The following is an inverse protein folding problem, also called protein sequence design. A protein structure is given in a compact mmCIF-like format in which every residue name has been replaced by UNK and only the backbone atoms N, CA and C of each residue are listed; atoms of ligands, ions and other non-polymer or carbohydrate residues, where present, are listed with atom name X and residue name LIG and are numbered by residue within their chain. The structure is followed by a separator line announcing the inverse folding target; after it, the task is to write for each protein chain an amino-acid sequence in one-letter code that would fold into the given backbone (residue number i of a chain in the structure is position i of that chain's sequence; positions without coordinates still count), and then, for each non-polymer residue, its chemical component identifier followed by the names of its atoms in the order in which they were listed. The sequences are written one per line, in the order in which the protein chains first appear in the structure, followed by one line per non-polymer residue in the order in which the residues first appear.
data_IF_697757373030
#
_entry.id   IF_697757373030
#
_cell.length_a   1.000
_cell.length_b   1.000
_cell.length_c   1.000
_cell.angle_alpha   90.00
_cell.angle_beta   90.00
_cell.angle_gamma   90.00
#
_symmetry.space_group_name_H-M   'P 1'
#
loop_
_entity.id
_entity.type
_entity.pdbx_description
1 polymer ?
#
# COMPACT_ATOMS: atom_id res chain seq x y z
N UNK A 1 44.28 -51.09 5.40
CA UNK A 1 45.14 -51.10 5.23
C UNK A 1 45.99 -49.91 4.62
N UNK A 2 45.30 -48.61 5.82
CA UNK A 2 46.35 -48.90 6.37
C UNK A 2 48.21 -48.25 6.34
N UNK A 3 48.61 -47.23 6.74
CA UNK A 3 49.69 -46.71 7.28
C UNK A 3 50.48 -46.23 6.02
N UNK A 4 51.28 -45.45 6.13
CA UNK A 4 52.07 -44.32 6.60
C UNK A 4 52.88 -42.96 6.02
N UNK A 5 53.52 -41.77 6.77
CA UNK A 5 54.58 -41.51 7.00
C UNK A 5 55.33 -40.76 5.41
N UNK A 6 55.78 -40.19 5.51
CA UNK A 6 57.13 -39.09 5.37
C UNK A 6 57.10 -37.61 5.68
N UNK A 7 57.57 -36.93 6.71
CA UNK A 7 57.72 -35.45 6.84
C UNK A 7 59.54 -35.08 7.17
N UNK A 8 59.79 -34.16 5.94
CA UNK A 8 61.29 -33.56 6.07
C UNK A 8 60.69 -31.90 5.86
N UNK A 9 61.09 -31.16 7.07
CA UNK A 9 61.64 -29.89 7.41
C UNK A 9 62.99 -29.19 6.54
N UNK A 10 62.83 -27.92 5.69
CA UNK A 10 64.14 -27.12 6.42
C UNK A 10 64.21 -25.91 5.08
N UNK A 11 64.08 -24.70 6.37
CA UNK A 11 64.83 -23.54 5.38
C UNK A 11 64.02 -22.17 5.76
N UNK A 12 64.59 -21.58 7.32
CA UNK A 12 64.47 -19.92 7.70
C UNK A 12 65.57 -18.90 6.36
N UNK A 13 65.67 -17.78 6.18
CA UNK A 13 66.28 -16.85 6.05
C UNK A 13 65.49 -15.66 6.16
N UNK A 14 65.76 -14.66 7.50
CA UNK A 14 65.91 -12.82 7.65
C UNK A 14 65.13 -11.95 6.34
N UNK A 15 64.36 -11.31 6.93
CA UNK A 15 63.48 -9.90 6.86
C UNK A 15 64.36 -8.99 6.39
N UNK A 16 63.30 -8.02 5.86
CA UNK A 16 62.93 -6.80 6.72
C UNK A 16 61.77 -5.89 6.33
N UNK A 17 60.68 -5.82 7.69
CA UNK A 17 60.03 -4.71 8.03
C UNK A 17 59.57 -3.93 6.67
N UNK A 18 58.18 -3.98 6.60
CA UNK A 18 57.31 -3.03 5.99
C UNK A 18 55.91 -2.94 7.40
N UNK A 19 55.58 -1.71 8.08
CA UNK A 19 54.44 -1.98 8.73
C UNK A 19 53.22 -1.97 7.93
N UNK A 20 52.01 -2.50 7.57
CA UNK A 20 50.64 -2.02 7.48
C UNK A 20 49.95 -2.43 8.71
N UNK A 21 48.96 -1.29 9.08
CA UNK A 21 48.51 -1.36 10.21
C UNK A 21 47.30 -1.98 9.78
N UNK A 22 47.18 -3.39 9.41
CA UNK A 22 46.07 -4.37 9.67
C UNK A 22 45.54 -4.50 11.09
N UNK A 23 44.73 -3.92 10.90
CA UNK A 23 43.37 -4.24 12.21
C UNK A 23 42.43 -5.03 11.82
N UNK A 24 42.96 -6.23 12.52
CA UNK A 24 41.82 -7.51 12.70
C UNK A 24 40.37 -6.87 13.09
N UNK A 25 39.67 -7.24 12.31
CA UNK A 25 38.39 -6.75 12.80
C UNK A 25 37.68 -8.03 13.15
N UNK A 26 38.27 -8.45 14.50
CA UNK A 26 37.34 -9.60 15.40
C UNK A 26 35.49 -9.17 14.97
N UNK A 27 34.81 -10.22 15.11
CA UNK A 27 34.14 -10.64 15.06
C UNK A 27 33.45 -9.67 16.45
N UNK A 28 32.99 -8.38 16.43
CA UNK A 28 31.78 -7.77 17.58
C UNK A 28 31.07 -9.26 17.84
N UNK A 29 31.51 -9.86 18.88
CA UNK A 29 30.31 -10.13 19.71
C UNK A 29 29.59 -9.52 20.07
N UNK A 30 28.26 -9.53 19.53
CA UNK A 30 27.30 -9.10 20.37
C UNK A 30 26.88 -9.19 21.58
N UNK A 31 26.93 -7.80 22.41
CA UNK A 31 26.87 -8.01 24.20
C UNK A 31 25.46 -8.05 23.84
N UNK A 32 25.06 -9.47 24.51
CA UNK A 32 23.83 -9.67 25.16
C UNK A 32 23.84 -8.52 26.18
N UNK A 33 22.61 -7.89 25.45
CA UNK A 33 22.45 -6.58 26.46
C UNK A 33 21.98 -7.09 27.72
N UNK A 34 22.05 -6.97 28.88
CA UNK A 34 21.71 -7.19 29.94
C UNK A 34 20.39 -6.78 30.30
N UNK A 35 19.64 -7.64 30.60
CA UNK A 35 18.08 -7.97 31.30
C UNK A 35 17.52 -6.63 31.23
N UNK A 36 17.15 -5.87 30.43
CA UNK A 36 16.09 -4.77 31.14
C UNK A 36 15.19 -5.27 32.48
N UNK A 37 15.43 -4.86 33.38
CA UNK A 37 14.78 -4.48 34.49
C UNK A 37 13.42 -3.85 33.71
N UNK A 38 12.40 -4.40 34.06
CA UNK A 38 10.91 -4.70 33.53
C UNK A 38 10.30 -3.50 33.23
N UNK A 39 10.71 -3.27 31.91
CA UNK A 39 10.01 -2.26 31.13
C UNK A 39 9.45 -1.05 31.87
N UNK A 40 9.17 0.09 32.62
CA UNK A 40 8.10 0.57 32.87
C UNK A 40 6.76 0.36 31.64
N UNK A 41 6.00 0.73 32.56
CA UNK A 41 4.73 0.38 31.31
C UNK A 41 4.45 1.33 30.41
N UNK A 42 4.64 1.04 29.12
CA UNK A 42 4.96 2.14 28.06
C UNK A 42 3.44 3.03 28.36
N UNK A 43 3.98 4.14 27.96
CA UNK A 43 2.92 5.54 28.69
C UNK A 43 1.58 5.28 27.59
N UNK A 44 -0.11 5.50 28.00
CA UNK A 44 -0.73 5.75 27.06
C UNK A 44 -0.33 6.33 26.00
N UNK A 45 -1.29 5.36 24.99
CA UNK A 45 -1.13 6.20 23.28
C UNK A 45 -1.69 7.88 23.51
N UNK A 46 -1.10 8.56 22.94
CA UNK A 46 -1.32 10.02 22.83
C UNK A 46 -2.41 10.19 21.71
N UNK A 47 -3.20 11.17 21.95
CA UNK A 47 -4.57 11.21 21.40
C UNK A 47 -4.92 12.77 20.94
N UNK A 48 -4.15 13.59 20.74
CA UNK A 48 -3.90 14.98 20.55
C UNK A 48 -5.66 15.14 19.98
N UNK A 49 -6.26 16.35 20.13
CA UNK A 49 -7.07 17.00 19.23
C UNK A 49 -6.98 17.21 18.09
N UNK A 50 -5.86 17.21 17.04
CA UNK A 50 -5.48 16.78 15.77
C UNK A 50 -4.34 16.29 15.70
N UNK A 51 -3.53 16.05 14.31
CA UNK A 51 -2.47 15.64 13.83
C UNK A 51 -2.31 16.94 11.81
N UNK A 52 -1.27 16.88 11.94
CA UNK A 52 -1.30 17.59 10.38
C UNK A 52 -0.04 16.97 9.59
N UNK A 53 -0.26 17.24 8.22
CA UNK A 53 0.24 17.20 7.15
C UNK A 53 0.96 18.27 6.05
N UNK A 54 1.95 18.10 5.85
CA UNK A 54 2.27 19.18 4.92
C UNK A 54 2.37 18.86 3.34
N UNK A 55 1.49 19.64 2.56
CA UNK A 55 1.52 19.25 1.11
C UNK A 55 3.27 19.07 0.48
N UNK A 56 3.34 18.52 -0.52
CA UNK A 56 4.44 18.54 -1.27
C UNK A 56 3.83 18.35 -2.72
N UNK A 57 4.63 19.21 -3.70
CA UNK A 57 4.26 18.97 -5.16
C UNK A 57 5.16 18.83 -6.08
N UNK A 58 6.62 17.96 -5.55
CA UNK A 58 7.89 17.38 -6.13
C UNK A 58 8.10 16.22 -5.51
N UNK A 59 9.43 15.28 -6.07
CA UNK A 59 9.66 14.03 -5.65
C UNK A 59 10.69 14.81 -4.41
N UNK A 60 11.17 14.04 -3.76
CA UNK A 60 11.74 13.88 -2.46
C UNK A 60 13.36 13.88 -2.95
N UNK A 61 13.78 14.90 -2.59
CA UNK A 61 15.14 14.73 -2.97
C UNK A 61 16.09 15.80 -4.00
N UNK A 62 15.01 16.03 -4.66
CA UNK A 62 15.00 17.12 -6.03
C UNK A 62 15.91 18.47 -5.00
N UNK A 63 17.04 19.36 -5.42
CA UNK A 63 17.51 20.20 -4.75
C UNK A 63 16.99 21.34 -3.94
N UNK A 64 17.96 23.07 -4.79
CA UNK A 64 16.99 23.58 -4.03
C UNK A 64 15.94 24.37 -5.17
N UNK A 65 15.73 24.16 -5.83
CA UNK A 65 14.64 24.20 -6.85
C UNK A 65 14.19 23.31 -8.10
N UNK A 66 13.14 21.96 -7.00
CA UNK A 66 12.73 21.18 -7.55
C UNK A 66 11.68 21.24 -8.54
N UNK A 67 11.62 20.35 -9.55
CA UNK A 67 10.34 20.69 -10.83
C UNK A 67 8.74 20.06 -9.90
N UNK A 68 8.09 20.72 -10.15
CA UNK A 68 6.54 20.30 -9.76
C UNK A 68 6.25 19.38 -10.61
N UNK A 69 5.36 18.79 -9.83
CA UNK A 69 4.49 17.20 -10.70
C UNK A 69 3.45 17.85 -11.96
N UNK A 70 2.95 18.57 -11.65
CA UNK A 70 1.96 19.28 -12.59
C UNK A 70 2.97 19.32 -13.84
N UNK A 71 4.17 20.89 -13.85
CA UNK A 71 4.85 20.90 -14.79
C UNK A 71 5.80 19.79 -15.56
N UNK A 72 5.95 18.89 -14.45
CA UNK A 72 6.05 17.23 -14.73
C UNK A 72 5.50 16.48 -15.76
N UNK A 73 4.25 16.37 -15.59
CA UNK A 73 3.09 15.64 -16.16
C UNK A 73 2.51 16.51 -17.25
N UNK A 74 2.83 17.61 -17.30
CA UNK A 74 2.28 18.65 -18.42
C UNK A 74 3.58 18.39 -19.69
N UNK A 75 4.66 18.38 -19.18
CA UNK A 75 5.52 18.14 -20.20
C UNK A 75 5.41 16.29 -20.78
N UNK A 76 5.61 15.69 -19.80
CA UNK A 76 5.34 14.38 -20.31
C UNK A 76 3.64 14.03 -21.33
N UNK A 77 2.92 14.56 -20.99
CA UNK A 77 1.85 14.62 -22.11
C UNK A 77 1.91 15.36 -22.87
N UNK A 78 3.34 16.01 -23.65
CA UNK A 78 3.42 16.47 -24.93
C UNK A 78 4.35 15.62 -25.45
N UNK A 79 5.33 14.98 -24.71
CA UNK A 79 6.38 13.89 -25.65
C UNK A 79 5.55 13.05 -26.54
N UNK A 80 6.24 12.96 -27.41
CA UNK A 80 5.77 11.89 -28.60
C UNK A 80 7.24 10.86 -28.42
N UNK A 81 8.12 10.46 -27.76
CA UNK A 81 9.16 9.60 -27.57
C UNK A 81 8.62 8.19 -27.26
N UNK A 82 7.52 7.72 -27.48
CA UNK A 82 6.98 6.75 -26.98
C UNK A 82 5.71 6.68 -25.99
N UNK A 83 5.47 7.88 -25.48
CA UNK A 83 3.91 8.07 -24.86
C UNK A 83 2.84 8.80 -25.96
N UNK A 84 1.79 7.99 -25.66
CA UNK A 84 0.56 8.24 -26.58
C UNK A 84 -0.19 9.33 -26.38
N UNK A 85 -0.14 10.32 -25.06
CA UNK A 85 -0.63 11.07 -24.66
C UNK A 85 -1.53 10.94 -23.39
N UNK A 86 -1.89 11.72 -22.93
CA UNK A 86 -3.15 12.18 -21.82
C UNK A 86 -4.12 10.94 -22.05
N UNK A 87 -4.56 10.36 -21.15
CA UNK A 87 -6.04 9.30 -21.15
C UNK A 87 -6.06 8.87 -20.05
N UNK A 88 -7.69 9.25 -19.62
CA UNK A 88 -8.74 9.49 -19.16
C UNK A 88 -8.99 8.20 -18.52
N UNK A 89 -8.88 7.80 -17.30
CA UNK A 89 -9.05 6.47 -16.35
C UNK A 89 -10.45 5.52 -17.29
N UNK A 90 -11.66 6.48 -17.55
CA UNK A 90 -12.55 6.20 -18.03
C UNK A 90 -12.08 5.06 -19.52
N UNK A 91 -11.13 5.93 -20.29
CA UNK A 91 -10.89 5.30 -21.77
C UNK A 91 -9.65 4.09 -21.52
N UNK A 92 -9.26 3.80 -20.18
CA UNK A 92 -8.61 2.63 -19.76
C UNK A 92 -9.33 1.67 -19.30
N UNK A 93 -10.18 1.69 -18.25
CA UNK A 93 -11.34 0.87 -18.54
C UNK A 93 -12.57 0.14 -19.85
N UNK A 94 -12.77 1.56 -20.48
CA UNK A 94 -13.70 0.89 -21.89
C UNK A 94 -12.51 0.35 -23.23
N UNK A 95 -11.37 0.63 -23.05
CA UNK A 95 -10.47 0.66 -24.23
C UNK A 95 -10.49 -1.00 -24.87
N UNK A 96 -10.26 -1.07 -26.02
CA UNK A 96 -10.21 -2.26 -26.47
C UNK A 96 -8.73 -1.67 -27.49
N UNK A 97 -7.77 -2.57 -27.39
CA UNK A 97 -7.91 -3.84 -27.11
C UNK A 97 -7.51 -4.67 -26.23
N UNK A 98 -8.39 -5.60 -25.35
CA UNK A 98 -8.45 -6.32 -24.32
C UNK A 98 -6.71 -7.07 -24.26
N UNK A 99 -5.88 -6.97 -25.26
CA UNK A 99 -4.75 -7.43 -25.17
C UNK A 99 -4.22 -7.41 -23.55
N UNK A 100 -4.29 -5.95 -23.34
CA UNK A 100 -3.61 -5.88 -21.88
C UNK A 100 -4.73 -6.42 -21.00
N UNK A 101 -5.32 -6.94 -20.84
CA UNK A 101 -6.40 -7.57 -19.91
C UNK A 101 -6.25 -8.90 -19.33
N UNK A 102 -6.38 -9.13 -17.79
CA UNK A 102 -6.18 -10.67 -17.58
C UNK A 102 -7.51 -10.45 -16.64
N UNK A 103 -8.11 -11.71 -16.99
CA UNK A 103 -8.92 -12.77 -16.54
C UNK A 103 -9.24 -13.21 -15.05
N UNK A 104 -9.45 -12.38 -14.32
CA UNK A 104 -9.96 -13.46 -12.62
C UNK A 104 -10.99 -14.75 -12.65
N UNK A 105 -10.98 -15.28 -12.23
CA UNK A 105 -12.50 -16.16 -11.58
C UNK A 105 -12.78 -16.43 -10.25
N UNK A 106 -14.12 -15.84 -10.41
CA UNK A 106 -15.57 -15.73 -9.21
C UNK A 106 -15.14 -17.08 -8.68
N UNK A 107 -15.32 -16.69 -7.41
CA UNK A 107 -15.72 -17.95 -6.36
C UNK A 107 -16.48 -18.66 -5.80
N UNK A 108 -17.22 -19.85 -5.77
CA UNK A 108 -18.56 -20.42 -5.68
C UNK A 108 -19.17 -19.65 -4.28
N UNK A 109 -20.03 -19.66 -4.26
CA UNK A 109 -21.33 -19.24 -2.82
C UNK A 109 -20.85 -19.61 -1.50
N UNK A 110 -19.75 -21.19 -1.83
CA UNK A 110 -19.21 -21.39 -0.70
C UNK A 110 -18.28 -20.95 0.35
N UNK A 111 -17.69 -20.55 -0.78
CA UNK A 111 -16.28 -19.28 -0.33
C UNK A 111 -16.62 -18.67 0.71
N UNK A 112 -15.56 -18.60 2.11
CA UNK A 112 -15.62 -17.77 3.01
C UNK A 112 -16.91 -18.68 3.86
N UNK A 113 -17.39 -19.56 3.65
CA UNK A 113 -18.85 -20.57 4.68
C UNK A 113 -17.93 -20.22 5.55
N UNK A 114 -19.12 -19.76 6.90
CA UNK A 114 -18.46 -19.77 8.50
C UNK A 114 -17.64 -18.83 8.62
N UNK A 115 -16.97 -18.01 7.55
CA UNK A 115 -16.22 -17.12 8.16
C UNK A 115 -16.59 -15.63 8.11
N UNK A 116 -17.18 -15.20 7.30
CA UNK A 116 -18.25 -13.90 7.17
C UNK A 116 -19.31 -14.28 6.01
N UNK A 117 -20.31 -13.29 6.40
CA UNK A 117 -21.61 -13.54 5.83
C UNK A 117 -20.71 -12.92 4.30
N UNK A 118 -21.56 -13.42 3.00
CA UNK A 118 -21.45 -12.84 1.76
C UNK A 118 -22.84 -12.48 0.83
N UNK A 119 -22.43 -11.79 0.02
CA UNK A 119 -23.69 -11.70 -1.30
C UNK A 119 -23.31 -13.35 -2.11
N UNK A 120 -24.76 -13.48 -1.96
CA UNK A 120 -24.84 -14.70 -3.23
C UNK A 120 -24.27 -14.12 -4.65
N UNK A 121 -24.17 -15.52 -5.27
CA UNK A 121 -23.56 -14.83 -6.73
C UNK A 121 -22.08 -14.16 -6.70
N UNK A 122 -22.00 -12.97 -7.29
CA UNK A 122 -20.31 -12.84 -7.63
C UNK A 122 -19.67 -11.51 -6.49
N UNK A 123 -19.89 -12.45 -5.47
CA UNK A 123 -19.20 -12.12 -3.84
C UNK A 123 -17.74 -11.94 -3.62
N UNK A 124 -16.90 -12.90 -4.09
CA UNK A 124 -15.60 -12.85 -4.12
C UNK A 124 -15.16 -13.43 -5.28
N UNK A 125 -13.64 -13.07 -6.06
CA UNK A 125 -13.13 -13.48 -6.99
C UNK A 125 -11.45 -14.20 -6.48
N UNK A 126 -10.91 -14.69 -7.64
CA UNK A 126 -9.30 -14.60 -7.21
C UNK A 126 -8.72 -14.00 -8.57
N UNK A 127 -7.71 -13.73 -8.87
CA UNK A 127 -6.95 -13.46 -9.81
C UNK A 127 -6.46 -14.00 -10.83
N UNK A 128 -6.28 -13.45 -12.06
CA UNK A 128 -5.46 -14.71 -12.58
C UNK A 128 -4.39 -15.37 -11.99
N UNK A 129 -3.70 -16.55 -12.87
CA UNK A 129 -2.86 -18.10 -12.16
C UNK A 129 -1.81 -16.77 -11.61
N UNK A 130 -1.35 -16.27 -12.88
CA UNK A 130 -0.01 -15.51 -11.88
C UNK A 130 0.07 -14.46 -11.05
N UNK A 131 -0.72 -13.44 -11.41
CA UNK A 131 -0.61 -12.57 -9.99
C UNK A 131 -1.38 -13.42 -9.00
N UNK A 132 -2.20 -14.19 -8.73
CA UNK A 132 -2.50 -14.78 -7.74
C UNK A 132 -0.96 -15.98 -7.23
N UNK A 133 -0.21 -16.22 -7.55
CA UNK A 133 0.61 -16.99 -7.04
C UNK A 133 1.75 -15.96 -6.99
N UNK A 134 2.53 -15.35 -7.69
CA UNK A 134 3.27 -14.24 -7.72
C UNK A 134 3.66 -13.73 -6.35
N UNK A 135 5.18 -13.82 -6.21
CA UNK A 135 5.60 -13.82 -4.35
C UNK A 135 6.14 -12.25 -4.64
N UNK A 136 6.28 -11.71 -5.90
CA UNK A 136 7.03 -10.24 -6.04
C UNK A 136 5.75 -9.33 -6.00
N UNK A 137 4.62 -9.56 -6.03
CA UNK A 137 3.84 -8.42 -6.22
C UNK A 137 2.52 -8.75 -5.28
N UNK A 138 2.74 -7.97 -4.02
CA UNK A 138 1.80 -8.08 -2.87
C UNK A 138 0.60 -7.12 -2.90
N UNK A 139 -0.91 -7.50 -2.63
CA UNK A 139 -1.59 -6.94 -2.66
C UNK A 139 -2.18 -6.31 -1.18
N UNK A 140 -2.65 -4.95 -1.10
CA UNK A 140 -2.96 -4.18 0.39
C UNK A 140 -4.07 -3.33 0.24
N UNK A 141 -4.63 -2.15 -0.70
CA UNK A 141 -5.11 -2.05 -0.81
C UNK A 141 -6.62 -1.88 -1.20
N UNK A 142 -8.03 -1.78 -1.32
CA UNK A 142 -8.93 -1.83 -1.79
C UNK A 142 -9.89 -0.81 -1.48
N UNK A 143 -10.43 0.02 -2.98
CA UNK A 143 -11.30 0.79 -3.39
C UNK A 143 -12.32 0.34 -4.18
N UNK A 144 -13.81 1.03 -3.79
CA UNK A 144 -14.76 1.00 -5.01
C UNK A 144 -15.48 2.18 -5.63
N UNK A 145 -15.95 1.77 -6.57
CA UNK A 145 -16.49 3.31 -7.43
C UNK A 145 -17.69 4.06 -6.66
N UNK A 146 -18.00 3.62 -5.98
CA UNK A 146 -19.25 4.11 -4.81
C UNK A 146 -18.25 4.96 -3.80
N UNK A 147 -17.09 4.81 -3.56
CA UNK A 147 -16.13 5.79 -2.74
C UNK A 147 -16.28 6.99 -3.75
N UNK A 148 -15.67 6.64 -5.52
CA UNK A 148 -15.52 8.14 -6.23
C UNK A 148 -16.77 9.24 -6.02
N UNK A 149 -17.76 8.68 -5.43
CA UNK A 149 -19.24 9.63 -5.88
C UNK A 149 -19.09 10.58 -5.05
N UNK A 150 -19.81 12.18 -5.64
CA UNK A 150 -19.60 13.06 -4.93
C UNK A 150 -21.43 13.22 -4.18
N UNK A 151 -21.61 13.20 -3.27
CA UNK A 151 -22.81 13.47 -2.49
C UNK A 151 -23.39 14.96 -3.11
N UNK A 152 -23.86 14.95 -4.00
CA UNK A 152 -24.89 16.55 -4.81
C UNK A 152 -23.60 17.47 -5.96
N UNK A 153 -22.62 16.69 -6.14
CA UNK A 153 -22.23 17.50 -7.28
C UNK A 153 -21.70 16.66 -8.44
N UNK A 154 -21.28 17.51 -9.37
CA UNK A 154 -21.49 16.44 -11.19
C UNK A 154 -20.63 15.38 -11.71
N UNK A 155 -19.79 15.19 -10.42
CA UNK A 155 -18.69 13.77 -10.68
C UNK A 155 -19.44 12.85 -10.72
N UNK A 156 -19.72 11.90 -12.12
CA UNK A 156 -20.72 10.88 -12.09
C UNK A 156 -19.73 9.61 -12.21
N UNK A 157 -19.05 8.72 -11.88
CA UNK A 157 -18.42 7.77 -12.41
C UNK A 157 -19.26 6.77 -12.88
N UNK A 158 -18.35 6.02 -13.81
CA UNK A 158 -19.14 5.05 -15.06
C UNK A 158 -20.14 4.53 -14.86
N UNK A 159 -20.14 3.91 -13.69
CA UNK A 159 -21.50 3.33 -13.15
C UNK A 159 -20.84 1.57 -13.31
N UNK A 160 -19.56 0.77 -13.14
CA UNK A 160 -19.30 -0.34 -14.06
C UNK A 160 -18.92 -1.22 -12.97
N UNK A 161 -19.53 -0.86 -11.59
CA UNK A 161 -18.83 -1.65 -10.34
C UNK A 161 -17.25 -2.17 -10.83
N UNK A 162 -16.57 -0.71 -10.54
CA UNK A 162 -15.08 -1.01 -10.46
C UNK A 162 -15.01 -1.22 -9.29
N UNK A 163 -13.73 -2.09 -8.86
CA UNK A 163 -13.27 -1.94 -7.67
C UNK A 163 -11.14 -1.43 -8.61
N UNK A 164 -10.81 -0.70 -7.25
CA UNK A 164 -9.26 -0.45 -7.59
C UNK A 164 -8.60 -1.15 -6.55
N UNK A 165 -7.18 -2.14 -6.60
CA UNK A 165 -6.52 -2.90 -5.66
C UNK A 165 -5.50 -1.87 -5.89
N UNK A 166 -4.69 -1.87 -4.62
CA UNK A 166 -3.10 -1.68 -4.39
C UNK A 166 -2.52 -2.74 -4.70
N UNK A 167 -1.15 -2.55 -5.16
CA UNK A 167 0.00 -3.69 -4.83
C UNK A 167 1.44 -2.87 -5.13
N UNK A 168 1.84 -3.69 -3.86
CA UNK A 168 3.82 -3.00 -3.93
C UNK A 168 4.37 -3.99 -4.45
N UNK A 169 5.37 -3.80 -5.06
CA UNK A 169 6.61 -4.28 -5.34
C UNK A 169 7.64 -4.98 -4.41
N UNK A 170 8.12 -6.64 -4.20
CA UNK A 170 8.47 -7.01 -3.42
C UNK A 170 10.02 -8.06 -3.50
N UNK A 171 10.44 -8.44 -2.49
CA UNK A 171 11.95 -9.49 -3.13
C UNK A 171 12.63 -9.46 -4.44
N UNK A 172 12.51 -10.01 -5.42
CA UNK A 172 13.62 -9.44 -6.43
C UNK A 172 13.13 -8.24 -7.31
N UNK A 173 11.59 -8.10 -7.48
CA UNK A 173 10.86 -6.99 -8.05
C UNK A 173 10.64 -6.19 -7.21
N UNK A 174 11.33 -5.10 -5.88
CA UNK A 174 11.52 -4.21 -5.35
C UNK A 174 11.68 -3.25 -5.79
N UNK A 175 12.57 -2.84 -6.64
CA UNK A 175 12.34 -1.79 -7.65
C UNK A 175 11.24 -1.59 -8.76
N UNK A 176 10.43 -2.20 -8.89
CA UNK A 176 9.70 -1.49 -9.42
C UNK A 176 8.28 -0.83 -9.02
N UNK A 177 8.73 -0.38 -7.57
CA UNK A 177 7.53 0.09 -7.11
C UNK A 177 6.02 -0.07 -6.60
N UNK A 178 4.85 0.81 -6.89
CA UNK A 178 3.93 0.20 -6.78
C UNK A 178 2.72 -0.01 -8.14
N UNK A 179 1.42 -0.79 -8.04
CA UNK A 179 0.43 -0.20 -8.94
C UNK A 179 -1.01 -0.54 -9.05
N UNK A 180 -1.50 -0.22 -9.66
CA UNK A 180 -2.90 -0.14 -9.17
C UNK A 180 -3.82 -1.15 -10.52
N UNK A 181 -4.48 -1.95 -9.80
CA UNK A 181 -5.60 -2.58 -10.67
C UNK A 181 -7.03 -2.14 -10.61
N UNK A 182 -7.37 -1.58 -11.84
CA UNK A 182 -8.62 -1.74 -12.16
C UNK A 182 -9.12 -3.14 -12.85
N UNK A 183 -10.66 -3.29 -11.58
CA UNK A 183 -11.45 -4.23 -11.52
C UNK A 183 -12.68 -4.05 -12.62
N UNK A 184 -13.14 -4.36 -13.64
CA UNK A 184 -14.51 -4.40 -14.25
C UNK A 184 -15.28 -5.72 -13.67
N UNK A 185 -16.31 -5.63 -12.56
CA UNK A 185 -17.19 -7.19 -12.44
C UNK A 185 -18.20 -7.37 -12.66
N UNK A 186 -18.71 -6.13 -13.65
CA UNK A 186 -19.94 -6.75 -14.65
C UNK A 186 -19.63 -7.91 -15.84
N UNK A 187 -18.35 -8.05 -15.93
CA UNK A 187 -18.34 -9.37 -16.97
C UNK A 187 -18.36 -10.71 -16.19
N UNK A 188 -18.49 -11.44 -16.88
CA UNK A 188 -19.10 -13.04 -16.89
C UNK A 188 -17.76 -13.32 -15.57
N UNK A 189 -16.47 -13.57 -16.09
CA UNK A 189 -15.53 -13.30 -15.28
C UNK A 189 -14.98 -12.41 -15.29
N UNK A 190 -14.36 -11.40 -14.03
CA UNK A 190 -13.65 -10.29 -13.48
C UNK A 190 -12.86 -10.03 -14.42
N UNK A 191 -12.72 -8.93 -15.13
CA UNK A 191 -11.54 -8.40 -15.86
C UNK A 191 -10.51 -7.35 -15.28
N UNK A 192 -9.78 -7.34 -15.04
CA UNK A 192 -8.39 -6.31 -14.87
C UNK A 192 -7.34 -5.63 -15.82
N UNK A 193 -6.70 -4.89 -15.69
CA UNK A 193 -5.86 -4.44 -15.72
C UNK A 193 -5.05 -3.54 -14.79
N UNK A 194 -3.58 -3.60 -14.67
CA UNK A 194 -2.38 -2.78 -13.96
C UNK A 194 -2.08 -1.73 -15.09
N UNK A 195 -2.02 -0.79 -13.89
CA UNK A 195 -1.07 0.79 -13.99
C UNK A 195 -0.19 0.98 -12.83
N UNK A 196 0.89 1.20 -13.62
CA UNK A 196 2.37 1.47 -12.90
C UNK A 196 1.80 3.00 -12.13
N UNK A 197 2.16 2.74 -11.30
CA UNK A 197 2.08 4.32 -10.46
C UNK A 197 3.80 4.54 -10.07
N UNK A 198 3.82 5.85 -10.84
CA UNK A 198 5.09 6.54 -11.16
C UNK A 198 5.33 7.67 -10.31
N UNK A 199 6.25 8.57 -9.93
CA UNK A 199 6.81 9.58 -9.29
C UNK A 199 7.82 10.51 -10.50
N UNK A 200 7.05 11.61 -10.95
CA UNK A 200 7.69 12.83 -11.77
C UNK A 200 8.60 13.00 -11.19
N UNK A 201 9.61 13.21 -12.31
CA UNK A 201 11.11 13.46 -11.87
C UNK A 201 11.63 14.46 -12.87
N UNK A 202 12.88 14.95 -12.36
CA UNK A 202 13.00 15.93 -13.62
C UNK A 202 14.64 15.65 -13.70
N UNK A 203 14.65 14.26 -14.75
CA UNK A 203 16.05 13.71 -15.39
C UNK A 203 17.17 14.98 -15.51
N UNK A 204 17.04 15.80 -15.83
CA UNK A 204 18.37 16.70 -16.20
C UNK A 204 18.84 16.91 -14.65
N UNK A 205 18.42 16.83 -13.80
CA UNK A 205 18.68 17.50 -12.36
C UNK A 205 19.49 16.32 -11.48
N UNK A 206 18.33 15.33 -11.95
CA UNK A 206 18.28 14.00 -10.94
C UNK A 206 19.81 13.69 -11.03
N UNK A 207 20.83 12.96 -10.09
CA UNK A 207 21.82 12.20 -10.39
C UNK A 207 21.45 10.89 -10.93
N UNK A 208 22.27 10.38 -12.11
CA UNK A 208 22.21 9.44 -13.44
C UNK A 208 20.83 9.27 -14.23
N UNK A 209 19.91 10.54 -14.26
CA UNK A 209 18.75 10.64 -14.83
C UNK A 209 19.52 10.87 -16.56
N UNK A 210 18.34 10.84 -17.28
CA UNK A 210 17.85 10.98 -18.50
C UNK A 210 18.49 11.75 -19.09
N UNK A 211 18.63 12.98 -18.79
CA UNK A 211 19.18 14.24 -19.39
C UNK A 211 17.57 15.36 -19.44
N UNK A 212 16.55 14.62 -19.34
CA UNK A 212 15.30 14.96 -19.74
C UNK A 212 14.85 15.64 -18.54
N UNK A 213 14.28 17.14 -19.40
CA UNK A 213 13.78 17.77 -17.91
C UNK A 213 12.19 17.12 -17.29
N UNK A 214 11.36 16.58 -18.11
CA UNK A 214 10.64 15.87 -18.07
C UNK A 214 10.58 14.05 -17.83
N UNK A 215 10.63 13.62 -16.49
CA UNK A 215 11.06 11.73 -16.52
C UNK A 215 10.15 11.27 -15.82
N UNK A 216 10.16 10.21 -15.40
CA UNK A 216 9.17 9.65 -14.20
C UNK A 216 10.39 8.34 -13.69
N UNK A 217 10.11 7.57 -12.57
CA UNK A 217 10.57 6.81 -11.86
C UNK A 217 9.38 5.75 -11.25
N UNK A 218 9.67 4.89 -11.23
CA UNK A 218 8.44 3.74 -10.20
C UNK A 218 8.30 4.68 -8.99
N UNK A 219 7.11 4.78 -8.73
CA UNK A 219 7.21 5.48 -7.37
C UNK A 219 7.50 4.43 -6.43
N UNK A 220 8.27 4.99 -5.05
CA UNK A 220 8.76 4.12 -4.24
C UNK A 220 7.96 4.17 -2.89
N UNK A 221 6.55 3.53 -3.05
CA UNK A 221 5.62 3.55 -2.07
C UNK A 221 5.22 2.00 -1.86
N UNK A 222 5.34 2.15 -0.43
CA UNK A 222 4.64 0.54 0.40
C UNK A 222 3.35 1.29 0.23
N UNK A 223 2.27 0.50 -1.14
CA UNK A 223 1.35 1.29 -1.00
C UNK A 223 0.31 0.00 -0.51
N UNK A 224 -0.08 0.63 0.77
CA UNK A 224 -0.84 0.07 1.53
C UNK A 224 -2.39 0.11 0.88
N UNK A 225 -3.43 0.75 2.30
CA UNK A 225 -4.69 1.24 1.71
C UNK A 225 -4.98 2.84 1.12
N UNK A 226 -5.86 2.32 -0.04
CA UNK A 226 -6.49 3.44 -0.69
C UNK A 226 -8.06 4.19 -0.59
N UNK A 227 -7.99 5.05 -1.07
CA UNK A 227 -9.59 5.78 -1.28
C UNK A 227 -9.39 6.26 -2.71
N UNK A 228 -10.72 5.88 -3.16
CA UNK A 228 -10.91 6.90 -4.81
C UNK A 228 -11.76 7.83 -4.05
N UNK A 229 -11.84 9.01 -4.53
CA UNK A 229 -12.44 9.94 -4.42
C UNK A 229 -12.45 11.35 -5.52
N UNK A 230 -13.97 11.19 -6.45
CA UNK A 230 -13.53 11.97 -7.63
C UNK A 230 -12.28 11.49 -8.59
N UNK A 231 -11.82 12.21 -8.78
CA UNK A 231 -10.13 11.92 -9.94
C UNK A 231 -9.07 11.56 -9.14
N UNK A 232 -9.50 11.94 -7.43
CA UNK A 232 -8.31 11.41 -6.91
C UNK A 232 -7.85 9.82 -6.56
N UNK A 233 -6.75 9.60 -6.37
CA UNK A 233 -7.25 8.35 -5.97
C UNK A 233 -5.87 8.57 -4.44
N UNK A 234 -5.70 8.51 -4.01
CA UNK A 234 -5.17 8.06 -2.02
C UNK A 234 -4.59 7.02 -2.13
N UNK A 235 -3.14 7.02 -1.74
CA UNK A 235 -2.64 5.88 -1.35
C UNK A 235 -1.84 6.14 0.37
N UNK A 236 -2.16 5.42 0.85
CA UNK A 236 -1.50 5.31 2.59
C UNK A 236 0.18 4.76 2.14
N UNK A 237 0.54 5.68 2.39
CA UNK A 237 2.45 4.88 2.13
C UNK A 237 2.79 4.51 3.56
N UNK A 238 2.65 3.50 3.86
CA UNK A 238 3.42 3.29 5.12
C UNK A 238 5.04 3.34 5.52
N UNK A 239 5.61 3.18 4.66
CA UNK A 239 7.08 3.73 4.44
C UNK A 239 7.56 4.84 4.51
N UNK A 240 6.37 5.83 4.30
CA UNK A 240 6.56 7.25 4.45
C UNK A 240 5.96 7.94 5.10
N UNK A 241 5.04 7.37 5.71
CA UNK A 241 3.91 8.03 6.82
C UNK A 241 3.65 9.45 6.26
N UNK A 242 2.80 8.75 4.76
CA UNK A 242 2.23 9.90 3.65
C UNK A 242 1.18 9.52 3.62
N UNK A 243 0.05 10.34 2.62
CA UNK A 243 -0.95 10.26 1.69
C UNK A 243 -0.19 10.45 0.44
N UNK A 244 0.04 9.36 -0.79
CA UNK A 244 0.36 10.13 -2.00
C UNK A 244 -0.83 9.92 -2.90
N UNK A 245 -1.31 10.83 -3.69
CA UNK A 245 -2.37 11.09 -4.60
C UNK A 245 -1.86 11.02 -5.98
N UNK A 246 -2.64 10.37 -6.50
CA UNK A 246 -2.75 10.41 -7.72
C UNK A 246 -4.02 10.72 -8.57
N UNK A 247 -4.13 11.76 -9.77
CA UNK A 247 -5.12 12.58 -10.40
C UNK A 247 -5.30 11.37 -11.29
N UNK A 248 -6.83 10.52 -11.19
CA UNK A 248 -7.29 9.44 -12.49
C UNK A 248 -7.10 10.15 -13.67
N UNK A 249 -7.68 11.22 -13.80
CA UNK A 249 -7.57 12.33 -15.29
C UNK A 249 -6.01 12.67 -15.96
N UNK A 250 -4.86 12.56 -15.42
CA UNK A 250 -3.49 12.42 -15.78
C UNK A 250 -2.77 11.35 -16.25
N UNK A 251 -3.39 9.86 -16.01
CA UNK A 251 -2.90 8.66 -16.63
C UNK A 251 -1.98 8.74 -18.00
N UNK A 252 -1.01 8.56 -18.47
CA UNK A 252 -0.35 8.44 -19.68
C UNK A 252 -0.35 6.64 -20.06
N UNK A 253 -0.74 6.77 -21.54
CA UNK A 253 -0.38 5.80 -22.45
C UNK A 253 1.10 5.68 -22.62
N UNK A 254 1.74 4.64 -22.31
CA UNK A 254 3.01 4.17 -22.61
C UNK A 254 2.95 3.29 -24.04
N UNK A 255 3.60 3.82 -24.96
CA UNK A 255 3.57 3.09 -26.72
C UNK A 255 4.29 1.72 -26.23
N UNK A 256 3.83 1.05 -27.44
CA UNK A 256 3.86 -0.49 -27.54
C UNK A 256 5.23 -0.90 -27.72
N UNK A 257 5.78 -2.29 -26.84
CA UNK A 257 7.14 -2.52 -27.21
C UNK A 257 7.79 -2.35 -26.49
N UNK A 258 8.22 -1.79 -24.72
CA UNK A 258 8.70 -1.42 -23.80
C UNK A 258 9.78 -2.78 -23.25
N UNK A 259 10.70 -2.56 -22.73
CA UNK A 259 11.19 -2.98 -22.20
C UNK A 259 11.25 -3.48 -20.64
N UNK A 260 10.84 -4.62 -20.26
CA UNK A 260 10.57 -5.04 -19.18
C UNK A 260 10.94 -4.90 -18.14
N UNK A 261 12.43 -4.66 -18.20
CA UNK A 261 13.77 -4.12 -17.07
C UNK A 261 14.04 -2.83 -17.30
N UNK A 262 13.35 -1.89 -17.92
CA UNK A 262 13.84 -0.59 -17.75
C UNK A 262 12.09 0.48 -17.33
N UNK A 263 12.50 1.68 -16.48
CA UNK A 263 11.36 2.53 -16.17
C UNK A 263 12.10 3.74 -16.87
N UNK A 264 11.31 4.87 -16.98
CA UNK A 264 11.88 5.95 -17.59
C UNK A 264 12.45 5.95 -18.92
N UNK A 265 13.15 7.93 -18.98
CA UNK A 265 13.81 7.47 -20.34
C UNK A 265 14.81 6.88 -20.75
N UNK A 266 15.19 6.47 -21.39
CA UNK A 266 16.33 5.43 -22.01
C UNK A 266 16.35 4.97 -23.40
N UNK A 267 17.41 5.38 -24.08
CA UNK A 267 17.85 5.43 -25.80
C UNK A 267 16.46 5.63 -26.56
N UNK A 268 16.53 7.15 -25.95
CA UNK A 268 15.37 7.84 -27.02
C UNK A 268 14.17 7.40 -26.82
N UNK A 269 13.37 6.85 -26.12
CA UNK A 269 12.08 6.02 -25.52
C UNK A 269 11.53 6.17 -24.10
N UNK A 270 10.48 5.94 -23.77
CA UNK A 270 10.35 5.89 -22.71
C UNK A 270 9.39 4.34 -22.08
N UNK A 271 10.24 3.95 -21.20
CA UNK A 271 9.57 2.70 -20.31
C UNK A 271 8.80 2.70 -19.10
N UNK A 272 8.01 1.60 -19.51
CA UNK A 272 7.40 1.09 -17.84
C UNK A 272 7.09 0.36 -17.46
N UNK A 273 8.27 -0.99 -17.45
CA UNK A 273 8.54 -2.80 -17.09
C UNK A 273 7.58 -2.87 -18.07
N UNK A 274 7.44 -2.80 -18.99
CA UNK A 274 5.97 -3.31 -20.24
C UNK A 274 4.25 -2.92 -19.51
N UNK A 275 4.54 -2.07 -18.99
CA UNK A 275 2.89 -1.33 -18.24
C UNK A 275 2.50 -0.54 -19.57
N UNK A 276 1.43 -1.03 -19.99
CA UNK A 276 0.57 -0.40 -21.18
C UNK A 276 0.20 1.15 -20.38
N UNK A 277 -0.08 1.59 -19.06
CA UNK A 277 -0.52 2.88 -18.56
C UNK A 277 0.56 3.11 -17.07
N UNK A 278 0.67 4.23 -16.72
CA UNK A 278 1.28 5.10 -15.88
C UNK A 278 0.49 5.69 -15.45
N UNK A 279 0.40 6.12 -13.93
CA UNK A 279 -0.46 6.97 -13.50
C UNK A 279 0.37 8.00 -12.12
N UNK A 280 0.92 9.25 -12.90
CA UNK A 280 1.91 9.98 -12.36
C UNK A 280 1.31 10.45 -10.77
N UNK A 281 2.10 10.76 -10.07
CA UNK A 281 1.96 10.96 -8.38
C UNK A 281 1.73 12.69 -9.05
N UNK A 282 0.50 12.92 -8.26
CA UNK A 282 0.43 14.58 -8.34
C UNK A 282 0.51 15.96 -7.39
N UNK A 283 0.76 15.01 -6.06
CA UNK A 283 1.07 15.84 -4.93
C UNK A 283 1.29 14.66 -3.41
N UNK A 284 1.95 15.11 -2.41
CA UNK A 284 1.86 14.11 -1.31
C UNK A 284 1.10 15.07 -0.29
N UNK A 285 0.69 14.27 0.89
CA UNK A 285 0.41 14.82 2.15
C UNK A 285 1.24 14.06 2.67
N UNK A 286 2.38 14.78 3.53
CA UNK A 286 3.54 14.38 4.18
C UNK A 286 3.25 14.59 5.71
N UNK A 287 3.43 13.26 6.51
CA UNK A 287 2.77 13.93 7.91
C UNK A 287 4.45 14.58 8.47
N UNK A 288 3.17 15.58 9.06
CA UNK A 288 4.21 16.57 10.34
C UNK A 288 4.20 16.10 11.92
N UNK A 289 5.80 15.65 11.89
CA UNK A 289 5.79 15.05 13.31
C UNK A 289 5.88 16.15 14.26
N UNK A 290 5.18 15.96 15.45
CA UNK A 290 4.32 16.81 15.98
C UNK A 290 5.90 16.14 17.46
N UNK A 291 6.12 17.30 18.14
CA UNK A 291 7.23 17.32 19.54
C UNK A 291 6.92 16.37 20.28
N UNK A 292 5.37 15.91 20.54
CA UNK A 292 5.23 14.53 21.43
C UNK A 292 5.63 13.18 21.16
N UNK A 293 5.87 13.67 19.65
CA UNK A 293 5.79 11.85 19.10
C UNK A 293 7.24 11.54 18.98
N UNK A 294 7.19 10.34 19.36
CA UNK A 294 8.60 9.43 19.30
C UNK A 294 8.64 8.15 18.15
N UNK A 295 9.05 7.84 18.08
CA UNK A 295 9.21 6.54 17.23
C UNK A 295 8.54 5.28 17.23
N UNK A 296 7.99 4.79 18.42
CA UNK A 296 7.01 3.98 18.59
C UNK A 296 5.04 4.91 19.13
N UNK A 297 5.22 5.92 19.20
CA UNK A 297 4.23 6.65 19.05
C UNK A 297 3.52 7.76 17.69
N UNK A 298 4.53 7.51 17.05
CA UNK A 298 4.69 8.14 15.33
C UNK A 298 3.63 7.23 14.68
N UNK A 299 2.89 8.13 14.06
CA UNK A 299 1.66 7.66 12.73
C UNK A 299 2.16 6.76 12.13
N UNK A 300 1.24 5.59 12.22
CA UNK A 300 1.56 4.28 11.54
C UNK A 300 0.67 4.36 9.91
N UNK A 301 0.69 4.70 8.81
CA UNK A 301 -0.12 5.24 8.04
C UNK A 301 -0.14 4.03 7.08
N UNK A 302 -1.87 3.14 7.66
CA UNK A 302 -1.83 1.89 7.19
C UNK A 302 -2.74 1.73 6.07
N UNK A 303 -3.81 2.60 6.13
CA UNK A 303 -5.14 2.66 4.88
C UNK A 303 -5.83 3.95 5.17
N UNK A 304 -6.30 4.05 3.97
CA UNK A 304 -7.47 5.21 3.85
C UNK A 304 -8.55 4.84 3.36
N UNK A 305 -9.71 5.36 3.93
CA UNK A 305 -10.83 5.27 3.25
C UNK A 305 -12.14 6.93 3.12
N UNK A 306 -12.58 6.95 2.49
CA UNK A 306 -13.87 7.27 1.94
C UNK A 306 -14.84 7.96 3.10
N UNK A 307 -15.65 8.69 4.05
CA UNK A 307 -16.62 8.91 4.31
C UNK A 307 -17.57 9.91 3.87
N UNK A 308 -18.66 9.20 3.41
CA UNK A 308 -19.91 9.84 2.97
C UNK A 308 -21.11 10.11 4.11
N UNK A 309 -20.41 11.52 5.07
CA UNK A 309 -21.40 11.68 5.24
C UNK A 309 -22.07 12.93 5.30
N UNK A 310 -23.85 13.31 5.13
CA UNK A 310 -24.48 14.02 4.68
C UNK A 310 -23.52 15.10 4.47
N UNK A 311 -23.98 16.00 3.55
CA UNK A 311 -23.09 17.86 3.10
C UNK A 311 -21.91 17.17 3.94
N UNK A 312 -21.04 16.13 4.00
CA UNK A 312 -19.47 16.76 3.86
C UNK A 312 -19.08 15.07 3.76
N UNK A 313 -17.60 15.21 2.93
CA UNK A 313 -16.69 14.47 2.44
C UNK A 313 -15.35 14.41 3.63
N UNK A 314 -14.83 12.99 3.88
CA UNK A 314 -13.68 12.91 4.61
C UNK A 314 -13.11 11.76 4.20
N UNK A 315 -11.65 12.02 4.69
CA UNK A 315 -11.00 10.80 4.76
C UNK A 315 -10.71 10.08 5.98
N UNK A 316 -10.78 9.12 6.50
CA UNK A 316 -10.39 7.77 7.46
C UNK A 316 -8.53 7.27 7.22
N UNK A 317 -7.92 7.79 8.06
CA UNK A 317 -6.48 7.04 7.96
C UNK A 317 -6.71 6.47 9.13
N UNK A 318 -6.36 4.93 9.32
CA UNK A 318 -6.40 3.97 10.32
C UNK A 318 -4.78 3.72 10.50
N UNK A 319 -4.13 4.13 11.79
CA UNK A 319 -2.69 3.45 12.18
C UNK A 319 -2.32 2.23 12.37
N UNK A 320 -1.61 1.59 11.42
CA UNK A 320 -0.98 0.47 12.02
C UNK A 320 -0.24 0.87 13.03
N UNK A 321 -0.77 -0.62 14.68
CA UNK A 321 0.40 -0.59 15.58
C UNK A 321 0.36 -1.94 15.71
N UNK A 322 1.49 -2.50 15.66
CA UNK A 322 1.69 -4.04 16.12
C UNK A 322 1.66 -4.53 17.36
N UNK A 323 0.97 -5.09 18.00
CA UNK A 323 0.72 -6.03 18.93
C UNK A 323 1.54 -7.41 19.28
N UNK A 324 3.46 -6.91 19.67
CA UNK A 324 3.99 -8.06 19.53
C UNK A 324 3.25 -8.98 20.47
N UNK A 325 4.09 -10.42 19.97
CA UNK A 325 3.60 -11.18 20.54
C UNK A 325 4.57 -12.17 21.68
N UNK A 326 4.51 -11.87 22.64
CA UNK A 326 5.67 -12.69 23.87
C UNK A 326 5.19 -14.31 23.78
N UNK A 327 6.33 -15.28 22.84
CA UNK A 327 6.38 -16.71 22.38
C UNK A 327 4.24 -17.40 22.43
N UNK A 328 4.10 -17.88 23.35
CA UNK A 328 2.63 -18.43 23.11
C UNK A 328 1.45 -17.86 23.45
N UNK A 329 1.93 -16.34 24.32
CA UNK A 329 0.87 -15.65 24.68
C UNK A 329 -0.10 -15.24 24.02
N UNK A 330 -1.41 -14.85 24.18
CA UNK A 330 -2.40 -14.35 23.33
C UNK A 330 -1.56 -12.77 23.23
N UNK A 331 -1.42 -12.22 21.59
CA UNK A 331 -0.92 -10.86 22.09
C UNK A 331 -1.92 -9.49 22.57
N UNK A 332 -1.01 -8.74 23.48
CA UNK A 332 -1.43 -7.39 24.13
C UNK A 332 -2.63 -7.27 23.44
N UNK A 333 -3.45 -6.54 23.98
CA UNK A 333 -4.45 -5.78 24.02
C UNK A 333 -3.87 -4.50 23.96
N UNK A 334 -3.51 -3.98 22.74
CA UNK A 334 -3.34 -2.30 22.47
C UNK A 334 -4.49 -1.51 21.89
N UNK A 335 -3.98 -0.06 21.87
CA UNK A 335 -4.78 1.00 21.23
C UNK A 335 -4.32 1.19 20.04
N UNK A 336 -5.24 1.95 18.99
CA UNK A 336 -4.55 2.51 18.18
C UNK A 336 -5.64 4.03 17.68
N UNK A 337 -5.09 4.52 16.88
CA UNK A 337 -5.92 5.73 16.47
C UNK A 337 -6.91 5.49 14.98
N UNK A 338 -7.67 5.89 14.92
CA UNK A 338 -8.10 6.84 13.21
C UNK A 338 -8.43 8.23 13.09
N UNK A 339 -7.89 9.06 11.92
CA UNK A 339 -7.71 10.01 12.16
C UNK A 339 -9.00 10.35 10.61
N UNK A 340 -9.51 11.55 10.82
CA UNK A 340 -10.72 12.30 10.00
C UNK A 340 -10.17 13.29 9.35
N UNK A 341 -9.54 13.35 8.04
CA UNK A 341 -9.31 14.79 7.48
C UNK A 341 -10.32 15.52 6.60
N UNK A 342 -10.81 16.31 6.56
CA UNK A 342 -11.80 16.89 5.56
C UNK A 342 -11.18 16.98 4.02
N UNK A 343 -12.44 16.89 3.16
CA UNK A 343 -12.43 16.98 1.45
C UNK A 343 -13.09 18.36 1.62
N UNK A 344 -12.37 19.66 0.75
CA UNK A 344 -13.22 20.44 0.36
C UNK A 344 -13.90 20.01 -1.35
N UNK A 345 -14.12 20.70 -1.79
CA UNK A 345 -15.08 20.41 -3.27
C UNK A 345 -14.09 19.91 -3.85
N UNK A 346 -13.14 20.51 -4.38
CA UNK A 346 -12.41 19.90 -5.21
C UNK A 346 -11.61 18.30 -5.05
N UNK A 347 -11.59 18.01 -4.22
CA UNK A 347 -11.40 16.75 -3.28
C UNK A 347 -9.92 16.88 -2.90
N UNK A 348 -9.65 17.70 -2.29
CA UNK A 348 -8.42 17.79 -1.42
C UNK A 348 -8.90 17.91 -0.02
N UNK A 349 -7.58 17.66 0.89
CA UNK A 349 -7.56 17.80 2.38
C UNK A 349 -7.47 19.44 2.21
N UNK A 350 -8.57 19.82 3.50
CA UNK A 350 -8.62 20.57 4.15
C UNK A 350 -8.53 21.04 5.58
N UNK A 351 -8.39 22.26 5.98
CA UNK A 351 -8.95 22.43 7.25
C UNK A 351 -9.63 24.33 7.23
N UNK A 352 -9.80 24.31 6.20
CA UNK A 352 -10.33 26.11 5.91
C UNK A 352 -8.76 26.79 5.86
N UNK A 353 -8.29 26.78 6.31
CA UNK A 353 -6.80 27.59 6.77
C UNK A 353 -5.91 27.59 5.41
N UNK A 354 -4.99 28.09 5.61
CA UNK A 354 -3.61 28.06 4.17
C UNK A 354 -3.82 26.56 3.67
N UNK A 355 -3.24 26.47 2.44
CA UNK A 355 -2.93 25.50 2.31
C UNK A 355 -1.72 24.42 2.28
N UNK A 356 -0.33 25.36 3.52
CA UNK A 356 0.64 24.50 3.48
C UNK A 356 0.50 23.92 4.30
N UNK A 357 0.44 23.62 5.65
CA UNK A 357 -0.03 22.84 6.51
C UNK A 357 -1.79 22.18 6.73
N UNK A 358 -2.30 21.41 6.94
CA UNK A 358 -3.38 21.31 7.05
C UNK A 358 -3.49 20.14 8.41
N UNK A 359 -4.59 20.63 9.17
CA UNK A 359 -4.70 19.93 10.43
C UNK A 359 -5.88 18.95 9.79
N UNK A 360 -5.90 18.08 10.76
CA UNK A 360 -6.68 17.00 11.11
C UNK A 360 -8.31 17.65 11.35
N UNK A 361 -9.33 17.34 11.20
CA UNK A 361 -10.49 17.49 11.51
C UNK A 361 -10.92 16.32 13.05
N UNK A 362 -10.56 15.52 13.49
CA UNK A 362 -10.87 14.42 14.45
C UNK A 362 -9.46 13.55 14.90
N UNK A 363 -9.19 12.79 15.93
CA UNK A 363 -8.61 11.81 15.98
C UNK A 363 -9.34 11.38 16.78
N UNK A 364 -9.70 9.78 17.02
CA UNK A 364 -10.31 9.02 17.27
C UNK A 364 -9.11 8.05 17.69
N UNK A 365 -9.91 7.39 19.13
CA UNK A 365 -9.01 6.41 19.87
C UNK A 365 -9.71 5.19 19.62
N UNK A 366 -9.15 3.78 19.47
CA UNK A 366 -9.58 2.72 19.16
C UNK A 366 -9.19 1.87 20.54
N UNK A 367 -9.72 1.81 21.45
CA UNK A 367 -9.47 0.41 22.38
C UNK A 367 -9.18 -1.08 21.70
N UNK A 368 -8.26 -1.61 21.99
CA UNK A 368 -8.13 -2.65 21.03
C UNK A 368 -8.14 -2.95 19.97
N UNK A 369 -7.20 -1.75 19.22
CA UNK A 369 -6.82 -1.64 17.78
C UNK A 369 -5.82 -2.35 17.30
N UNK A 370 -5.46 -2.93 18.00
CA UNK A 370 -4.33 -3.74 17.25
C UNK A 370 -4.15 -4.28 16.00
N UNK A 371 -3.01 -4.34 15.32
CA UNK A 371 -2.97 -5.33 14.42
C UNK A 371 -3.90 -4.62 12.97
N UNK A 372 -4.58 -3.98 13.23
CA UNK A 372 -5.44 -3.15 12.39
C UNK A 372 -4.81 -2.63 10.97
N UNK A 373 -5.02 -3.33 9.40
CA UNK A 373 -4.88 -3.44 8.00
C UNK A 373 -5.39 -2.19 7.74
N UNK A 374 -7.13 -2.35 7.99
CA UNK A 374 -8.25 -1.41 7.41
C UNK A 374 -9.20 -1.22 7.96
N UNK A 375 -9.43 0.04 7.52
CA UNK A 375 -10.89 0.74 8.68
C UNK A 375 -11.79 1.40 7.45
N UNK A 376 -13.02 0.72 7.58
CA UNK A 376 -14.53 1.64 7.09
C UNK A 376 -14.99 2.50 7.88
N UNK A 377 -15.60 3.52 8.12
CA UNK A 377 -16.72 3.80 8.83
C UNK A 377 -18.69 3.68 8.08
N UNK A 378 -19.30 2.46 8.63
CA UNK A 378 -20.71 2.28 7.97
C UNK A 378 -21.56 1.71 8.81
N UNK A 379 -23.06 2.79 9.00
CA UNK A 379 -23.89 2.48 10.27
C UNK A 379 -23.31 2.64 11.28
N UNK A 380 -22.90 4.02 11.61
CA UNK A 380 -22.48 4.82 13.16
C UNK A 380 -21.64 3.95 13.80
N UNK A 381 -20.47 2.87 12.93
CA UNK A 381 -19.61 2.15 13.31
C UNK A 381 -18.13 2.04 12.87
N UNK A 382 -17.11 2.16 13.48
CA UNK A 382 -16.08 1.31 12.33
C UNK A 382 -16.04 -0.05 12.20
N UNK A 383 -15.76 -0.44 11.09
CA UNK A 383 -15.20 -1.64 10.71
C UNK A 383 -13.62 -1.78 10.75
N UNK A 384 -12.87 -3.02 10.98
CA UNK A 384 -11.44 -2.95 11.28
C UNK A 384 -11.26 -4.30 10.95
N UNK A 385 -10.81 -4.24 9.35
CA UNK A 385 -9.73 -5.38 9.38
C UNK A 385 -8.42 -5.89 10.47
N UNK A 386 -8.29 -6.65 10.58
CA UNK A 386 -7.31 -7.48 11.58
C UNK A 386 -6.58 -8.94 11.19
N UNK A 387 -4.89 -8.11 10.90
CA UNK A 387 -4.34 -9.47 10.46
C UNK A 387 -3.71 -10.07 11.54
N UNK A 388 -3.69 -11.36 12.19
CA UNK A 388 -3.03 -12.18 12.48
C UNK A 388 -1.71 -13.15 12.06
N UNK A 389 -1.63 -12.73 10.71
CA UNK A 389 -0.79 -13.23 9.71
C UNK A 389 -1.33 -14.39 9.00
N UNK A 390 -0.40 -15.39 8.72
CA UNK A 390 -1.02 -16.86 8.80
C UNK A 390 -2.51 -17.29 8.59
N UNK A 391 -2.42 -17.06 10.14
CA UNK A 391 -4.29 -17.85 10.65
C UNK A 391 -4.71 -16.96 9.72
N UNK A 392 -6.38 -17.51 10.11
CA UNK A 392 -7.64 -16.05 9.86
C UNK A 392 -7.89 -15.06 10.49
N UNK A 393 -7.71 -13.91 9.75
CA UNK A 393 -7.87 -12.69 10.33
C UNK A 393 -9.40 -12.11 11.04
N UNK A 394 -9.61 -10.93 11.29
CA UNK A 394 -10.65 -10.87 11.93
C UNK A 394 -11.36 -9.54 11.68
N UNK A 395 -12.91 -9.54 11.22
CA UNK A 395 -13.02 -8.50 11.25
C UNK A 395 -13.53 -7.65 12.31
N UNK A 396 -13.33 -6.71 12.79
CA UNK A 396 -13.83 -5.87 14.19
C UNK A 396 -14.53 -5.04 13.57
N UNK A 397 -15.44 -4.99 15.15
CA UNK A 397 -16.72 -3.45 15.10
C UNK A 397 -15.89 -2.62 16.47
N UNK A 398 -16.19 -1.29 15.29
CA UNK A 398 -15.93 -0.26 17.29
C UNK A 398 -16.77 1.12 16.72
N UNK A 399 -17.75 1.28 18.08
CA UNK A 399 -18.28 2.29 18.07
C UNK A 399 -17.47 3.30 17.99
N UNK A 400 -17.74 4.28 17.75
CA UNK A 400 -16.69 5.81 17.51
C UNK A 400 -16.57 6.36 19.23
N UNK A 401 -14.86 5.81 19.04
CA UNK A 401 -14.27 6.22 20.02
C UNK A 401 -14.48 4.97 21.18
N UNK A 402 -14.85 3.90 20.92
CA UNK A 402 -15.05 2.70 21.44
C UNK A 402 -13.96 1.84 21.64
N UNK A 403 -14.50 0.62 22.07
CA UNK A 403 -13.25 -0.60 21.78
C UNK A 403 -13.99 -1.89 20.89
N UNK A 404 -12.92 -1.68 20.42
CA UNK A 404 -13.04 -3.05 18.76
C UNK A 404 -13.56 -4.34 19.68
N UNK A 405 -14.55 -5.17 19.50
CA UNK A 405 -14.90 -6.65 19.20
C UNK A 405 -14.78 -7.18 18.03
N UNK A 406 -14.43 -8.27 17.81
CA UNK A 406 -14.78 -9.25 17.07
C UNK A 406 -16.04 -9.69 16.42
N UNK A 407 -16.55 -9.29 15.65
CA UNK A 407 -17.57 -9.64 14.76
C UNK A 407 -17.45 -10.64 13.79
N UNK A 408 -16.96 -10.69 12.61
CA UNK A 408 -16.34 -12.08 11.90
C UNK A 408 -15.11 -12.30 11.72
N UNK A 409 -14.82 -13.72 11.36
CA UNK A 409 -13.80 -13.83 10.49
C UNK A 409 -13.40 -13.39 9.19
N UNK A 410 -12.18 -13.70 8.80
CA UNK A 410 -11.90 -13.29 7.68
C UNK A 410 -10.41 -14.19 7.06
N UNK A 411 -10.10 -14.18 5.98
CA UNK A 411 -9.14 -15.25 5.39
C UNK A 411 -7.56 -14.40 5.73
N UNK A 412 -6.90 -15.51 5.73
CA UNK A 412 -5.00 -15.03 6.29
C UNK A 412 -5.05 -14.08 5.54
N UNK A 413 -4.16 -12.84 6.28
CA UNK A 413 -3.52 -11.85 5.65
C UNK A 413 -4.60 -10.83 5.42
N UNK A 414 -6.18 -10.58 6.25
CA UNK A 414 -6.87 -9.47 5.37
C UNK A 414 -6.62 -7.84 5.43
N UNK A 415 -6.06 -7.50 4.44
CA UNK A 415 -5.75 -6.19 4.41
C UNK A 415 -6.44 -4.81 4.14
N UNK A 416 -7.22 -3.96 3.75
CA UNK A 416 -8.08 -2.92 3.29
C UNK A 416 -9.64 -3.20 3.36
N UNK A 417 -9.72 -2.14 3.55
CA UNK A 417 -11.59 -2.28 3.36
C UNK A 417 -11.99 -1.20 2.85
N UNK A 418 -12.90 -1.59 2.05
CA UNK A 418 -13.84 -0.36 1.42
C UNK A 418 -15.38 -0.44 1.43
N UNK A 419 -16.28 0.20 1.26
CA UNK A 419 -17.72 0.13 2.07
C UNK A 419 -18.65 0.55 1.02
N UNK A 420 -19.38 -0.18 0.51
CA UNK A 420 -20.38 -0.10 -0.83
C UNK A 420 -21.29 -0.39 -0.38
N UNK A 421 -22.47 0.86 -0.01
CA UNK A 421 -24.16 1.15 0.47
C UNK A 421 -24.74 0.42 -0.88
N UNK A 422 -24.69 0.05 -2.01
CA UNK A 422 -25.59 -0.73 -3.01
C UNK A 422 -24.81 -1.54 -3.48
N UNK A 423 -24.32 -2.77 -3.57
CA UNK A 423 -23.87 -4.18 -4.57
C UNK A 423 -25.08 -4.97 -4.62
N UNK A 424 -25.64 -5.38 -5.56
CA UNK A 424 -26.41 -6.14 -5.79
C UNK A 424 -27.68 -5.91 -5.02
N UNK A 425 -28.28 -4.79 -4.28
CA UNK A 425 -28.94 -4.98 -3.26
C UNK A 425 -28.57 -4.78 -2.22
N UNK A 426 -27.50 -5.11 -1.25
CA UNK A 426 -26.68 -5.65 -0.35
C UNK A 426 -26.15 -4.05 0.28
N UNK A 427 -26.06 -4.06 1.30
CA UNK A 427 -24.75 -2.85 2.34
C UNK A 427 -23.32 -4.10 1.78
N UNK A 428 -21.87 -3.95 1.61
CA UNK A 428 -21.20 -4.36 1.66
C UNK A 428 -19.78 -3.88 2.16
N UNK A 429 -18.88 -4.60 2.93
CA UNK A 429 -17.76 -4.28 2.67
C UNK A 429 -16.54 -4.99 2.16
N UNK A 430 -16.27 -4.40 1.03
CA UNK A 430 -15.16 -5.37 -0.23
C UNK A 430 -13.76 -5.53 1.50
N UNK A 431 -12.88 -6.44 0.92
CA UNK A 431 -12.10 -7.08 1.44
C UNK A 431 -10.74 -7.81 1.07
N UNK A 432 -9.63 -7.43 1.02
CA UNK A 432 -8.47 -8.90 0.45
C UNK A 432 -7.78 -9.51 1.37
N UNK A 433 -7.25 -10.74 0.65
CA UNK A 433 -5.97 -10.95 1.76
C UNK A 433 -5.03 -11.00 0.88
N UNK A 434 -3.77 -10.71 1.60
CA UNK A 434 -2.39 -10.31 0.56
C UNK A 434 -1.19 -11.96 0.10
N UNK A 435 -1.54 -12.82 0.92
CA UNK A 435 -0.71 -13.88 0.77
C UNK A 435 -1.04 -15.00 -0.38
N UNK A 436 0.46 -15.03 -1.01
CA UNK A 436 0.34 -16.10 -1.82
C UNK A 436 1.42 -17.60 -1.31
N UNK A 437 1.15 -18.47 -1.69
CA UNK A 437 1.85 -20.30 -1.39
C UNK A 437 2.69 -19.70 -1.04
N UNK A 438 3.53 -19.38 -1.50
CA UNK A 438 5.20 -19.18 -0.74
C UNK A 438 5.46 -18.17 -0.63
N UNK A 439 4.57 -17.18 0.45
CA UNK A 439 4.91 -15.80 0.84
C UNK A 439 5.30 -16.19 2.32
N UNK A 440 6.00 -17.71 3.02
CA UNK A 440 6.78 -17.51 4.19
C UNK A 440 8.31 -17.20 4.37
N UNK A 441 8.48 -16.50 5.34
CA UNK A 441 9.62 -15.98 5.60
C UNK A 441 10.44 -16.79 6.12
N UNK A 442 11.66 -16.93 4.77
CA UNK A 442 12.53 -18.21 5.14
C UNK A 442 13.51 -18.09 6.43
N UNK A 443 13.38 -17.15 7.26
CA UNK A 443 13.70 -16.64 8.49
C UNK A 443 13.28 -16.79 9.87
N UNK A 444 11.89 -17.34 9.29
CA UNK A 444 10.90 -17.62 10.89
C UNK A 444 11.09 -18.78 10.39
N UNK A 445 11.53 -19.36 11.90
CA UNK A 445 11.22 -21.25 12.13
C UNK A 445 10.09 -21.10 12.42
N UNK A 446 9.18 -22.19 11.76
CA UNK A 446 7.66 -22.02 11.51
C UNK A 446 7.28 -22.83 12.95
N UNK A 447 6.63 -22.23 13.95
CA UNK A 447 5.78 -23.48 14.75
C UNK A 447 5.40 -24.55 13.98
N UNK A 448 6.01 -25.69 14.64
CA UNK A 448 5.84 -27.17 13.67
C UNK A 448 4.27 -27.40 13.48
N UNK A 449 3.03 -26.83 13.80
CA UNK A 449 2.18 -26.99 13.10
C UNK A 449 1.45 -25.91 12.30
N UNK A 450 2.54 -24.91 11.80
CA UNK A 450 1.71 -23.97 10.71
C UNK A 450 2.44 -24.25 9.44
N UNK A 451 2.22 -25.47 9.02
CA UNK A 451 2.18 -26.18 7.79
C UNK A 451 1.11 -25.78 6.66
N UNK A 452 0.48 -24.90 6.75
CA UNK A 452 -0.82 -24.84 6.40
C UNK A 452 -0.23 -23.53 4.92
N UNK A 453 0.22 -24.02 3.50
CA UNK A 453 0.22 -23.34 2.80
C UNK A 453 -0.59 -22.71 1.87
N UNK A 454 -0.73 -21.53 2.84
CA UNK A 454 -2.55 -21.06 2.71
C UNK A 454 -2.19 -19.16 1.18
N UNK A 455 -3.12 -19.65 0.43
CA UNK A 455 -3.08 -18.38 -1.03
C UNK A 455 -3.82 -17.90 -0.48
N UNK A 456 -4.37 -16.69 0.10
CA UNK A 456 -5.49 -16.02 0.92
C UNK A 456 -5.59 -14.83 -0.22
N UNK A 457 -5.40 -14.52 -1.74
CA UNK A 457 -4.87 -13.11 -2.35
C UNK A 457 -6.83 -13.31 -3.24
N UNK A 458 -7.85 -13.41 -2.74
CA UNK A 458 -9.26 -13.34 -2.55
C UNK A 458 -9.49 -11.72 -2.26
N UNK A 459 -10.54 -11.49 -3.51
CA UNK A 459 -10.78 -9.74 -3.22
C UNK A 459 -12.53 -11.05 -2.99
N UNK A 460 -12.84 -10.32 -1.67
CA UNK A 460 -14.44 -10.67 -1.19
C UNK A 460 -15.45 -9.34 -0.89
N UNK A 461 -16.80 -9.39 -1.04
CA UNK A 461 -17.92 -8.53 -0.36
C UNK A 461 -18.24 -9.49 0.76
N UNK A 462 -17.96 -8.69 2.01
CA UNK A 462 -18.92 -9.02 2.79
C UNK A 462 -20.35 -8.69 3.16
N UNK A 463 -21.43 -8.63 3.55
CA UNK A 463 -22.74 -8.36 3.73
C UNK A 463 -22.67 -7.70 4.96
N UNK A 464 -23.14 -7.11 4.98
CA UNK A 464 -23.18 -6.02 6.18
C UNK A 464 -24.54 -6.16 7.36
#
# INVERSE_FOLDING_TARGET
MDTTRRTILRGMAAAPVAATVGGLVLPATAHAADRPEVAAPEPPLPVPSSVSVRIRTHAEGEGEHPTDYPVTIEGLKGERSGLAGAVHYERVVLAEPRAAWRTGKWMPNSFGKGLFPRVSGRGAFKWDRDDFKDPDWRPQGITSEYDARLTGGPYIPLNRNLLMVSWYARRAQRERGARITFVDMRTRQPRYVHVLLVEPVNGSTRPGGSGRPHDFRAADVHAGGIAWYRNRLYVADSKKRALRVFNLDEMIRVASGGNKRLVGFHDGRYHAYDYTYILPQSRAYDHVVQGWETESTRLGYSQVAVVHTAGRSSLLVSEFRRAEREGNRPRPAIDSRIIDWTLNSAGALTDGGNDAEIGSRRVYRIKNGGNVQGAVSAGGRFHLSVSDGFPNGKLNRCPVDGTATEKWGQVPGPEDLSYQANYRGSRVIWGLGEYARNDQDPSATPPEKIRTRVNSRYVYAMKL
#
